data_IF_004616269671
#
_entry.id   IF_004616269671
#
_cell.length_a   1.000
_cell.length_b   1.000
_cell.length_c   1.000
_cell.angle_alpha   90.00
_cell.angle_beta   90.00
_cell.angle_gamma   90.00
#
_symmetry.space_group_name_H-M   'P 1'
#
loop_
_entity.id
_entity.type
_entity.pdbx_description
1 polymer ?
#
# COMPACT_ATOMS: atom_id res chain seq x y z
N UNK A 1 -4.81 2.11 -8.49
CA UNK A 1 -5.42 1.07 -8.31
C UNK A 1 -4.75 -0.14 -7.53
N UNK A 2 -2.94 -0.21 -8.29
CA UNK A 2 -2.09 -1.67 -7.30
C UNK A 2 -2.34 -1.36 -6.26
N UNK A 3 -2.30 0.18 -5.59
CA UNK A 3 -1.93 0.15 -3.78
C UNK A 3 -3.95 -0.06 -3.18
N UNK A 4 -4.79 -0.03 -3.72
CA UNK A 4 -5.67 -0.40 -3.48
C UNK A 4 -5.82 -1.89 -3.20
N UNK A 5 -5.26 -2.67 -4.38
CA UNK A 5 -5.90 -4.28 -3.88
C UNK A 5 -4.84 -4.51 -3.33
N UNK A 6 -3.25 -4.04 -2.70
CA UNK A 6 -2.41 -4.25 -2.13
C UNK A 6 -2.88 -4.60 -1.05
N UNK A 7 -3.80 -3.16 -0.42
CA UNK A 7 -4.52 -2.75 0.87
C UNK A 7 -5.33 -3.90 0.89
N UNK A 8 -6.28 -3.93 0.12
CA UNK A 8 -7.30 -5.16 0.85
C UNK A 8 -6.68 -6.53 0.86
N UNK A 9 -5.45 -6.90 0.20
CA UNK A 9 -4.81 -8.05 0.35
C UNK A 9 -4.24 -8.23 1.68
N UNK A 10 -3.70 -7.00 2.46
CA UNK A 10 -2.63 -7.05 3.53
C UNK A 10 -3.77 -6.98 4.86
N UNK A 11 -5.21 -6.15 4.26
CA UNK A 11 -6.29 -6.33 5.49
C UNK A 11 -6.84 -8.33 5.83
N UNK A 12 -7.20 -8.65 4.75
CA UNK A 12 -7.22 -9.43 4.49
C UNK A 12 -6.35 -10.49 5.76
N UNK A 13 -5.51 -10.68 4.99
CA UNK A 13 -4.46 -11.22 5.39
C UNK A 13 -4.27 -11.18 7.06
N UNK A 14 -4.35 -9.75 7.55
CA UNK A 14 -4.12 -9.61 8.97
C UNK A 14 -5.21 -10.20 9.80
N UNK A 15 -6.28 -10.53 9.16
CA UNK A 15 -7.43 -10.65 9.69
C UNK A 15 -7.01 -12.67 10.23
N UNK A 16 -6.13 -13.22 9.30
CA UNK A 16 -5.96 -14.43 10.02
C UNK A 16 -4.89 -14.96 10.96
N UNK A 17 -4.43 -13.46 11.64
CA UNK A 17 -3.33 -13.44 12.54
C UNK A 17 -2.11 -13.47 12.90
N UNK A 18 -1.20 -14.01 13.06
CA UNK A 18 -0.03 -13.90 13.42
C UNK A 18 0.72 -14.41 11.82
N UNK A 19 0.67 -16.08 11.25
CA UNK A 19 0.74 -16.21 9.86
C UNK A 19 0.34 -15.64 8.95
N UNK A 20 -1.12 -14.32 8.49
CA UNK A 20 -1.47 -13.72 7.72
C UNK A 20 -0.74 -12.58 7.86
N UNK A 21 -0.27 -12.04 8.61
CA UNK A 21 0.80 -10.61 8.93
C UNK A 21 2.13 -11.32 8.56
N UNK A 22 3.07 -12.23 8.75
CA UNK A 22 4.05 -12.77 7.96
C UNK A 22 3.75 -13.09 6.75
N UNK A 23 2.59 -13.90 6.46
CA UNK A 23 2.53 -13.45 4.88
C UNK A 23 2.62 -12.19 4.12
N UNK A 24 1.46 -11.58 4.69
CA UNK A 24 1.44 -10.25 4.29
C UNK A 24 3.04 -9.79 3.69
N UNK A 25 3.37 -9.26 4.82
CA UNK A 25 4.93 -8.62 5.02
C UNK A 25 5.72 -9.82 3.57
N UNK A 26 5.55 -10.82 3.11
CA UNK A 26 6.27 -11.12 2.33
C UNK A 26 5.39 -10.85 0.33
N UNK A 27 4.14 -10.47 0.69
CA UNK A 27 3.71 -9.83 -0.37
C UNK A 27 3.80 -8.56 -0.33
N UNK A 28 4.13 -8.25 0.83
CA UNK A 28 4.55 -6.42 0.25
C UNK A 28 5.98 -6.35 -0.39
N UNK A 29 6.84 -7.26 0.38
CA UNK A 29 8.19 -7.40 -0.17
C UNK A 29 8.50 -7.32 -1.74
N UNK A 30 7.59 -8.38 -2.21
CA UNK A 30 7.38 -8.63 -3.56
C UNK A 30 6.78 -7.64 -4.74
N UNK A 31 6.21 -6.70 -3.74
CA UNK A 31 5.27 -5.57 -4.71
C UNK A 31 6.77 -4.24 -4.39
N UNK A 32 7.26 -3.98 -3.33
CA UNK A 32 8.19 -3.56 -3.31
C UNK A 32 9.28 -3.50 -4.46
N UNK A 33 9.42 -4.70 -4.83
CA UNK A 33 10.74 -5.31 -5.42
C UNK A 33 9.99 -5.32 -6.64
N UNK A 34 8.87 -5.55 -7.59
CA UNK A 34 8.27 -4.84 -8.55
C UNK A 34 8.15 -3.33 -8.90
N UNK A 35 7.64 -2.39 -7.57
CA UNK A 35 7.74 -1.21 -7.91
C UNK A 35 9.31 -0.57 -8.50
N UNK A 36 10.09 -1.29 -7.19
CA UNK A 36 11.32 -0.75 -7.53
C UNK A 36 11.78 -0.90 -9.11
N UNK A 37 11.37 -2.21 -9.45
CA UNK A 37 12.00 -2.85 -10.96
C UNK A 37 11.20 -1.66 -12.27
N UNK A 38 10.36 -1.37 -11.53
CA UNK A 38 9.18 -0.55 -12.66
C UNK A 38 10.13 0.98 -12.55
N UNK A 39 10.04 1.31 -11.53
CA UNK A 39 10.46 3.34 -11.39
C UNK A 39 12.03 2.80 -12.03
N UNK A 40 13.41 1.85 -11.95
CA UNK A 40 14.08 1.72 -12.70
C UNK A 40 13.90 1.88 -14.29
N UNK A 41 12.76 0.94 -14.80
CA UNK A 41 12.59 0.82 -16.19
C UNK A 41 12.54 2.49 -16.38
N UNK A 42 11.70 3.08 -15.57
CA UNK A 42 11.33 4.44 -15.99
C UNK A 42 12.09 5.41 -16.19
N UNK A 43 13.94 5.20 -16.13
CA UNK A 43 14.41 6.37 -15.98
C UNK A 43 14.72 6.88 -14.31
N UNK A 44 14.42 6.58 -13.54
CA UNK A 44 14.35 6.46 -12.53
C UNK A 44 15.94 5.94 -11.69
N UNK A 45 17.01 5.96 -11.65
CA UNK A 45 17.83 5.15 -11.95
C UNK A 45 18.94 6.40 -10.46
N UNK A 46 18.93 7.53 -10.38
CA UNK A 46 19.45 8.27 -9.67
C UNK A 46 18.37 8.53 -8.94
N UNK A 47 19.57 8.24 -7.20
CA UNK A 47 18.51 8.34 -5.88
C UNK A 47 17.66 7.36 -5.97
N UNK A 48 17.27 6.27 -6.45
CA UNK A 48 16.59 5.03 -6.52
C UNK A 48 15.80 5.02 -4.42
N UNK A 49 16.94 4.82 -3.99
CA UNK A 49 16.71 4.81 -2.63
C UNK A 49 15.98 5.74 -1.85
N UNK A 50 15.75 7.03 -2.10
CA UNK A 50 15.31 8.06 -1.46
C UNK A 50 14.12 7.62 -2.52
N UNK A 51 13.93 7.65 -3.68
CA UNK A 51 12.10 7.69 -4.42
C UNK A 51 11.47 6.60 -3.49
N UNK A 52 12.07 5.39 -3.29
CA UNK A 52 11.79 4.22 -2.59
C UNK A 52 11.08 4.40 -1.41
N UNK A 53 11.87 5.38 -0.83
CA UNK A 53 11.48 6.08 0.82
C UNK A 53 10.28 6.91 0.64
N UNK A 54 10.33 7.61 -0.14
CA UNK A 54 9.24 8.45 -0.55
C UNK A 54 7.92 8.01 -0.51
N UNK A 55 7.46 6.75 -2.23
CA UNK A 55 7.14 5.90 -2.52
C UNK A 55 6.29 4.86 -1.00
N UNK A 56 7.51 4.46 -0.08
CA UNK A 56 6.64 4.07 0.96
C UNK A 56 5.57 4.68 1.94
N UNK A 57 6.35 6.19 2.19
CA UNK A 57 5.40 7.23 2.80
C UNK A 57 4.33 7.34 1.75
N UNK A 58 3.96 7.02 1.15
CA UNK A 58 3.10 7.28 0.07
C UNK A 58 2.24 6.51 0.49
N UNK A 59 2.79 4.82 0.39
CA UNK A 59 1.64 3.86 0.29
C UNK A 59 1.30 3.95 1.54
N UNK A 60 2.13 4.11 3.49
CA UNK A 60 1.24 4.00 4.34
C UNK A 60 0.56 4.93 4.71
N UNK A 61 0.72 6.51 4.01
CA UNK A 61 -0.53 7.36 4.18
C UNK A 61 -1.73 6.95 3.25
N UNK A 62 -1.77 6.41 2.27
CA UNK A 62 -2.73 5.33 1.58
C UNK A 62 -3.49 4.74 2.49
N UNK A 63 -3.17 4.16 3.48
CA UNK A 63 -3.31 2.28 3.83
C UNK A 63 -3.87 2.95 5.05
N UNK A 64 -4.00 4.61 6.03
CA UNK A 64 -3.96 4.71 6.83
C UNK A 64 -5.18 5.87 6.92
N UNK A 65 -5.47 6.13 4.92
CA UNK A 65 -6.82 7.01 4.26
C UNK A 65 -7.57 5.83 4.32
N UNK A 66 -7.41 5.22 3.62
CA UNK A 66 -8.45 3.56 3.42
C UNK A 66 -8.85 2.99 4.66
N UNK A 67 -7.89 3.19 5.68
CA UNK A 67 -8.68 2.20 7.18
C UNK A 67 -9.34 3.09 7.74
N UNK A 68 -9.21 4.30 7.88
CA UNK A 68 -9.65 5.20 8.53
C UNK A 68 -11.24 5.78 7.97
N UNK A 69 -11.24 5.34 6.64
CA UNK A 69 -12.44 5.78 5.23
C UNK A 69 -13.32 4.35 5.23
N UNK A 70 -13.16 3.27 6.23
CA UNK A 70 -13.46 1.93 6.77
C UNK A 70 -14.28 1.63 7.76
N UNK A 71 -13.75 2.64 9.17
CA UNK A 71 -14.19 2.64 10.54
C UNK A 71 -15.68 3.26 10.06
N UNK A 72 -16.41 2.27 11.34
CA UNK A 72 -17.65 2.63 11.68
C UNK A 72 -18.25 3.51 11.71
N UNK A 73 -17.62 4.58 12.13
CA UNK A 73 -17.89 6.00 12.00
C UNK A 73 -17.84 6.97 10.47
N UNK A 74 -17.00 6.00 9.65
CA UNK A 74 -16.81 6.52 8.31
C UNK A 74 -17.96 6.99 7.59
N UNK A 75 -18.07 7.91 6.95
CA UNK A 75 -19.68 8.32 6.05
C UNK A 75 -19.56 7.69 5.00
N UNK A 76 -20.83 7.89 4.05
CA UNK A 76 -20.72 7.18 2.99
C UNK A 76 -20.42 8.40 1.69
N UNK A 77 -19.31 7.68 1.03
CA UNK A 77 -18.59 7.89 -0.21
C UNK A 77 -17.03 8.29 0.72
N UNK A 78 -16.63 8.35 1.63
CA UNK A 78 -15.48 8.43 2.56
C UNK A 78 -14.13 7.94 2.06
N UNK A 79 -14.50 6.52 1.72
CA UNK A 79 -13.46 5.44 1.28
C UNK A 79 -13.70 5.94 -0.49
N UNK A 80 -14.51 6.11 -1.47
CA UNK A 80 -14.30 6.37 -2.41
C UNK A 80 -13.33 7.99 -2.74
N UNK A 81 -13.73 8.74 -1.65
CA UNK A 81 -13.23 9.94 -1.77
C UNK A 81 -11.65 9.99 -1.00
N UNK A 82 -11.26 9.05 -0.55
CA UNK A 82 -9.67 8.85 -0.35
C UNK A 82 -9.00 7.87 -1.17
N UNK A 83 -9.91 7.14 -2.15
CA UNK A 83 -9.19 6.23 -3.03
C UNK A 83 -8.50 7.65 -4.50
N UNK A 84 -9.37 7.92 -4.72
CA UNK A 84 -9.57 9.34 -5.62
C UNK A 84 -9.07 10.40 -5.54
N UNK A 85 -8.71 10.97 -4.70
CA UNK A 85 -7.46 11.74 -3.97
C UNK A 85 -5.75 12.11 -4.83
#
# INVERSE_FOLDING_TARGET
MLVVHMWLCLRRLKAEGKEGVELGQYVYEIYNHDLETRVSKAGVNLLLSKWMRELEKVFYGNIVAFDTAMLPEAKPGDLQNAVWK
#
